data_IF_227357545276
#
_entry.id   IF_227357545276
#
_cell.length_a   1.000
_cell.length_b   1.000
_cell.length_c   1.000
_cell.angle_alpha   90.00
_cell.angle_beta   90.00
_cell.angle_gamma   90.00
#
_symmetry.space_group_name_H-M   'P 1'
#
loop_
_entity.id
_entity.type
_entity.pdbx_description
1 polymer ?
#
# COMPACT_ATOMS: atom_id res chain seq x y z
N UNK A 1 17.54 -0.51 21.55
CA UNK A 1 16.15 0.14 22.51
C UNK A 1 15.29 -0.74 23.14
N UNK A 2 14.76 -2.29 22.94
CA UNK A 2 13.89 -2.86 23.65
C UNK A 2 14.50 -3.23 25.25
N UNK A 3 15.96 -3.91 25.74
CA UNK A 3 16.29 -3.72 26.52
C UNK A 3 16.67 -2.76 27.40
N UNK A 4 17.10 -1.69 27.04
CA UNK A 4 17.37 -0.32 27.70
C UNK A 4 15.79 0.26 28.19
N UNK A 5 14.94 0.16 27.83
CA UNK A 5 13.33 0.65 28.34
C UNK A 5 12.97 -0.19 29.40
N UNK A 6 13.38 -1.62 29.24
CA UNK A 6 13.18 -2.54 30.70
C UNK A 6 13.73 -2.49 31.57
N UNK A 7 15.21 -2.06 31.34
CA UNK A 7 16.11 -1.79 32.39
C UNK A 7 15.94 -0.29 33.23
N UNK A 8 15.06 0.38 32.63
CA UNK A 8 14.96 2.23 33.29
C UNK A 8 13.73 1.94 33.80
N UNK A 9 13.29 0.43 33.93
CA UNK A 9 11.45 0.28 34.38
C UNK A 9 10.63 1.29 33.52
N UNK A 10 10.56 1.36 32.52
CA UNK A 10 9.38 2.52 31.92
C UNK A 10 8.51 1.88 30.81
N UNK A 11 8.46 0.64 31.35
CA UNK A 11 7.96 -0.65 30.60
C UNK A 11 7.86 -1.65 31.00
N UNK A 12 6.51 -2.19 31.45
CA UNK A 12 6.87 -3.91 32.05
C UNK A 12 6.58 -4.52 30.41
N UNK A 13 7.08 -5.55 30.94
CA UNK A 13 7.06 -7.08 30.03
C UNK A 13 6.01 -7.11 29.63
N UNK A 14 5.31 -7.43 29.81
CA UNK A 14 3.63 -7.11 29.90
C UNK A 14 2.99 -6.37 29.05
N UNK A 15 3.02 -5.28 29.47
CA UNK A 15 3.07 -4.24 28.28
C UNK A 15 3.70 -4.67 26.85
N UNK A 16 4.72 -4.50 27.09
CA UNK A 16 5.68 -4.87 25.60
C UNK A 16 5.06 -5.72 24.83
N UNK A 17 4.54 -7.09 25.67
CA UNK A 17 3.84 -8.40 24.73
C UNK A 17 2.47 -8.28 24.65
N UNK A 18 1.66 -6.82 25.15
CA UNK A 18 0.50 -6.36 24.41
C UNK A 18 0.77 -6.16 22.89
N UNK A 19 1.83 -5.06 22.85
CA UNK A 19 2.12 -4.34 21.89
C UNK A 19 2.24 -5.09 20.86
N UNK A 20 3.15 -6.36 20.92
CA UNK A 20 3.61 -7.54 19.87
C UNK A 20 2.57 -8.33 19.41
N UNK A 21 1.03 -8.10 20.37
CA UNK A 21 -0.20 -9.07 19.74
C UNK A 21 -0.76 -7.81 18.96
N UNK A 22 -1.03 -6.57 19.79
CA UNK A 22 -1.56 -5.14 19.00
C UNK A 22 -1.41 -5.30 17.35
N UNK A 23 0.14 -5.42 17.60
CA UNK A 23 0.84 -4.88 15.85
C UNK A 23 0.72 -6.21 15.19
N UNK A 24 0.61 -7.46 15.74
CA UNK A 24 0.68 -8.93 15.02
C UNK A 24 -0.77 -8.62 14.59
N UNK A 25 -1.80 -8.29 15.03
CA UNK A 25 -3.32 -8.15 14.60
C UNK A 25 -3.56 -6.93 13.50
N UNK A 26 -2.75 -5.87 13.72
CA UNK A 26 -3.00 -4.89 12.82
C UNK A 26 -1.95 -5.14 11.61
N UNK A 27 -1.59 -5.73 11.63
CA UNK A 27 -0.59 -7.11 10.15
C UNK A 27 -1.59 -7.82 9.31
N UNK A 28 -2.55 -8.37 10.30
CA UNK A 28 -3.09 -9.57 10.37
C UNK A 28 -4.52 -8.79 9.20
N UNK A 29 -4.85 -7.92 10.07
CA UNK A 29 -6.05 -6.91 8.90
C UNK A 29 -5.57 -6.40 8.36
N UNK A 30 -4.26 -5.74 8.04
CA UNK A 30 -4.06 -4.90 6.67
C UNK A 30 -3.12 -6.06 5.32
N UNK A 31 -3.37 -7.24 5.90
CA UNK A 31 -2.77 -8.63 4.86
C UNK A 31 -4.37 -8.73 4.53
N UNK A 32 -4.99 -8.66 5.32
CA UNK A 32 -6.37 -9.08 4.53
C UNK A 32 -7.01 -8.57 3.67
N UNK A 33 -6.95 -6.81 4.12
CA UNK A 33 -7.56 -5.90 3.50
C UNK A 33 -6.90 -5.94 2.16
N UNK A 34 -5.55 -6.07 2.19
CA UNK A 34 -4.49 -6.40 0.87
C UNK A 34 -5.14 -7.35 -0.08
N UNK A 35 -5.31 -8.38 0.50
CA UNK A 35 -6.35 -9.68 -0.46
C UNK A 35 -7.53 -9.72 -0.63
N UNK A 36 -8.21 -8.33 -0.18
CA UNK A 36 -9.22 -8.32 -0.46
C UNK A 36 -10.06 -7.16 -1.28
N UNK A 37 -8.44 -6.54 -2.00
CA UNK A 37 -8.81 -5.26 -2.35
C UNK A 37 -8.95 -5.46 -3.90
N UNK A 38 -10.00 -4.73 -4.69
CA UNK A 38 -10.19 -5.04 -5.88
C UNK A 38 -8.45 -4.72 -7.32
N UNK A 39 -8.64 -5.59 -7.81
CA UNK A 39 -7.54 -5.11 -8.82
C UNK A 39 -7.69 -3.81 -9.40
N UNK A 40 -6.68 -2.96 -9.95
CA UNK A 40 -7.00 -1.57 -10.55
C UNK A 40 -7.32 -1.80 -11.90
N UNK A 41 -8.68 -0.99 -12.26
CA UNK A 41 -9.60 -0.91 -13.30
C UNK A 41 -8.34 -0.49 -14.16
N UNK A 42 -8.65 -1.69 -15.54
CA UNK A 42 -8.21 -1.34 -16.76
C UNK A 42 -7.55 0.12 -17.31
N UNK A 43 -8.54 0.72 -16.92
CA UNK A 43 -8.53 2.34 -17.64
C UNK A 43 -7.61 3.45 -16.55
N UNK A 44 -7.33 2.58 -15.81
CA UNK A 44 -5.77 3.40 -15.02
C UNK A 44 -4.92 3.54 -15.12
N UNK A 45 -4.89 1.85 -16.13
CA UNK A 45 -3.28 1.02 -16.22
C UNK A 45 -2.40 2.25 -16.60
N UNK A 46 -2.78 2.66 -18.10
CA UNK A 46 -1.66 4.08 -18.43
C UNK A 46 -1.58 5.43 -17.87
N UNK A 47 -2.10 5.40 -16.04
CA UNK A 47 -2.32 6.70 -15.70
C UNK A 47 -1.04 7.14 -15.12
N UNK A 48 -0.34 8.60 -15.22
CA UNK A 48 0.53 8.70 -14.25
C UNK A 48 2.22 8.33 -15.35
N UNK A 49 1.91 8.69 -16.51
CA UNK A 49 3.23 8.38 -17.22
C UNK A 49 3.82 9.94 -17.16
N UNK A 50 3.16 10.91 -17.11
CA UNK A 50 3.76 12.61 -16.85
C UNK A 50 2.73 12.86 -16.04
N UNK A 51 3.56 14.10 -15.23
CA UNK A 51 2.74 14.44 -14.96
C UNK A 51 2.41 16.05 -15.21
N UNK A 52 0.55 15.95 -15.67
CA UNK A 52 -0.11 17.32 -16.35
C UNK A 52 0.21 17.00 -18.14
N UNK A 53 -0.25 15.83 -18.61
CA UNK A 53 -0.29 15.71 -20.02
C UNK A 53 -1.29 16.32 -20.61
N UNK A 54 -1.14 16.38 -22.29
CA UNK A 54 -2.31 17.20 -22.98
C UNK A 54 -3.75 16.01 -22.60
N UNK A 55 -4.63 16.67 -22.50
CA UNK A 55 -6.22 16.28 -22.04
C UNK A 55 -6.46 14.94 -23.40
N UNK A 56 -5.60 14.77 -24.43
CA UNK A 56 -5.85 13.94 -25.33
C UNK A 56 -4.56 12.78 -25.23
N UNK A 57 -4.08 12.92 -24.20
CA UNK A 57 -2.79 12.06 -24.62
C UNK A 57 -2.94 10.60 -24.37
N UNK A 58 -3.00 9.83 -25.70
CA UNK A 58 -3.19 8.59 -25.82
C UNK A 58 -2.19 7.46 -25.43
N UNK A 59 -2.17 7.14 -24.82
CA UNK A 59 -1.14 5.06 -24.87
C UNK A 59 -1.65 4.26 -25.90
N UNK A 60 -0.60 3.67 -26.46
CA UNK A 60 -0.55 2.65 -27.56
C UNK A 60 -0.60 1.20 -26.82
N UNK A 61 -1.37 0.61 -26.88
CA UNK A 61 -1.58 -1.24 -26.31
C UNK A 61 -1.29 -2.22 -26.87
N UNK A 62 -1.29 -3.30 -26.72
CA UNK A 62 -0.85 -4.52 -27.44
C UNK A 62 -0.92 -4.53 -29.11
N UNK A 63 -2.06 -3.96 -29.33
CA UNK A 63 -2.44 -3.31 -30.79
C UNK A 63 -2.32 -2.07 -31.45
N UNK A 64 -1.90 -1.86 -32.81
CA UNK A 64 -2.07 -0.72 -33.30
C UNK A 64 -3.35 0.08 -33.38
N UNK A 65 -4.72 -0.67 -32.65
CA UNK A 65 -5.71 0.03 -32.69
C UNK A 65 -6.12 0.42 -31.68
N UNK A 66 -5.48 -0.29 -30.58
CA UNK A 66 -5.85 0.04 -28.80
C UNK A 66 -4.93 1.39 -28.31
N UNK A 67 -5.68 2.24 -28.31
CA UNK A 67 -5.41 3.79 -27.75
C UNK A 67 -6.64 3.81 -26.01
N UNK A 68 -5.67 4.04 -25.05
CA UNK A 68 -5.77 4.28 -24.46
C UNK A 68 -5.36 5.68 -23.70
N UNK A 69 -6.69 6.56 -22.90
CA UNK A 69 -6.23 8.05 -22.49
C UNK A 69 -5.51 7.52 -21.21
N UNK A 70 -4.54 8.43 -21.26
CA UNK A 70 -3.77 8.77 -19.90
C UNK A 70 -4.25 9.88 -19.32
N UNK A 71 -4.58 9.70 -17.69
CA UNK A 71 -5.25 10.87 -16.84
C UNK A 71 -3.78 11.08 -16.22
#
# INVERSE_FOLDING_TARGET
FRRKILECNLVTPEELKKVDIEVDKEIDKAADQAKKDPEIPLGELYNNIYIHPDPDYTVRGCDPSIRVISH
#
